data_IF_608324470060
#
_entry.id   IF_608324470060
#
_cell.length_a   1.000
_cell.length_b   1.000
_cell.length_c   1.000
_cell.angle_alpha   90.00
_cell.angle_beta   90.00
_cell.angle_gamma   90.00
#
_symmetry.space_group_name_H-M   'P 1'
#
loop_
_entity.id
_entity.type
_entity.pdbx_description
1 polymer ?
#
# COMPACT_ATOMS: atom_id res chain seq x y z
N UNK A 1 -3.79 -34.18 3.32
CA UNK A 1 -3.53 -32.77 4.01
C UNK A 1 -4.86 -31.97 3.75
N UNK A 2 -5.39 -31.48 5.35
CA UNK A 2 -6.61 -31.07 5.00
C UNK A 2 -6.93 -29.33 5.30
N UNK A 3 -7.90 -29.09 4.75
CA UNK A 3 -8.20 -27.76 4.59
C UNK A 3 -9.30 -27.49 5.40
N UNK A 4 -9.51 -26.31 6.48
CA UNK A 4 -10.87 -26.04 7.01
C UNK A 4 -10.90 -25.03 6.41
N UNK A 5 -12.47 -24.72 6.57
CA UNK A 5 -12.84 -23.80 5.81
C UNK A 5 -13.38 -22.89 7.18
N UNK A 6 -13.24 -21.50 7.20
CA UNK A 6 -14.06 -20.71 8.39
C UNK A 6 -14.22 -19.08 8.01
N UNK A 7 -15.86 -18.94 8.18
CA UNK A 7 -16.56 -18.28 7.47
C UNK A 7 -16.57 -16.80 9.07
N UNK A 8 -16.53 -15.88 8.77
CA UNK A 8 -16.07 -15.06 9.55
C UNK A 8 -17.01 -13.78 9.50
N UNK A 9 -18.01 -13.50 10.21
CA UNK A 9 -18.77 -11.93 10.15
C UNK A 9 -18.47 -11.21 10.31
N UNK A 10 -17.40 -10.63 11.54
CA UNK A 10 -17.26 -9.62 12.10
C UNK A 10 -15.62 -9.47 11.81
N UNK A 11 -15.59 -8.42 11.31
CA UNK A 11 -13.66 -8.21 10.84
C UNK A 11 -12.91 -8.19 12.06
N UNK A 12 -13.26 -7.71 12.97
CA UNK A 12 -12.85 -7.67 14.11
C UNK A 12 -11.52 -9.21 14.72
N UNK A 13 -12.60 -10.14 14.36
CA UNK A 13 -12.33 -11.55 14.81
C UNK A 13 -11.36 -11.57 13.95
N UNK A 14 -10.42 -11.84 12.33
CA UNK A 14 -9.43 -11.97 11.76
C UNK A 14 -8.07 -11.97 12.77
N UNK A 15 -8.12 -10.74 13.33
CA UNK A 15 -6.94 -10.47 13.87
C UNK A 15 -6.55 -11.13 15.10
N UNK A 16 -7.62 -11.29 15.64
CA UNK A 16 -7.31 -12.92 17.00
C UNK A 16 -7.46 -13.76 16.19
N UNK A 17 -7.71 -14.48 15.56
CA UNK A 17 -7.96 -15.83 14.47
C UNK A 17 -6.66 -15.74 13.93
N UNK A 18 -5.78 -14.36 13.20
CA UNK A 18 -4.76 -15.10 12.77
C UNK A 18 -3.55 -15.11 13.79
N UNK A 19 -3.56 -14.91 14.94
CA UNK A 19 -2.72 -14.75 16.10
C UNK A 19 -2.81 -16.26 16.45
N UNK A 20 -3.90 -16.63 16.88
CA UNK A 20 -3.96 -18.06 17.07
C UNK A 20 -3.67 -19.36 16.00
N UNK A 21 -3.63 -18.75 14.99
CA UNK A 21 -3.43 -19.67 13.80
C UNK A 21 -1.88 -19.36 13.58
N UNK A 22 -1.25 -18.41 14.07
CA UNK A 22 0.20 -18.20 13.99
C UNK A 22 0.80 -18.89 15.35
N UNK A 23 0.13 -19.10 16.49
CA UNK A 23 0.57 -19.43 17.68
C UNK A 23 1.32 -21.38 17.67
N UNK A 24 -0.30 -21.73 16.73
CA UNK A 24 -0.37 -22.75 16.70
C UNK A 24 0.42 -23.54 15.51
N UNK A 25 1.27 -22.75 14.69
CA UNK A 25 2.50 -23.34 13.67
C UNK A 25 1.36 -23.65 12.56
N UNK A 26 -0.01 -22.93 12.11
CA UNK A 26 -0.86 -23.48 11.31
C UNK A 26 -0.45 -22.53 9.63
N UNK A 27 -0.39 -23.19 8.82
CA UNK A 27 -0.20 -22.41 7.31
C UNK A 27 -1.40 -21.73 7.06
N UNK A 28 -2.33 -20.62 6.59
CA UNK A 28 -3.40 -19.75 6.61
C UNK A 28 -3.39 -19.05 5.41
N UNK A 29 -4.52 -19.23 4.40
CA UNK A 29 -4.42 -17.63 3.47
C UNK A 29 -5.98 -17.48 3.68
N UNK A 30 -6.48 -16.18 3.48
CA UNK A 30 -7.40 -15.43 3.12
C UNK A 30 -7.81 -15.80 1.50
N UNK A 31 -8.97 -16.12 1.74
CA UNK A 31 -9.73 -16.04 0.57
C UNK A 31 -11.04 -15.06 0.79
N UNK A 32 -10.70 -13.57 0.09
CA UNK A 32 -12.12 -12.65 0.64
C UNK A 32 -12.60 -12.98 -0.73
N UNK A 33 -13.92 -13.29 -0.77
CA UNK A 33 -15.08 -12.89 -2.08
C UNK A 33 -15.63 -11.51 -1.93
N UNK A 34 -14.93 -10.81 -1.17
CA UNK A 34 -15.16 -9.31 -1.83
C UNK A 34 -14.14 -9.05 -3.01
N UNK A 35 -14.62 -8.41 -3.88
CA UNK A 35 -14.36 -7.41 -4.93
C UNK A 35 -13.35 -6.53 -3.94
N UNK A 36 -11.79 -6.24 -4.26
CA UNK A 36 -11.09 -5.65 -3.76
C UNK A 36 -11.73 -3.69 -3.73
N UNK A 37 -12.69 -3.67 -5.20
CA UNK A 37 -13.16 -2.45 -5.44
C UNK A 37 -14.82 -2.46 -5.38
N UNK A 38 -15.36 -3.11 -4.19
CA UNK A 38 -16.76 -2.98 -3.66
C UNK A 38 -17.26 -2.05 -3.15
N UNK A 39 -18.05 -0.98 -3.93
CA UNK A 39 -18.19 0.02 -4.14
C UNK A 39 -17.65 1.33 -4.44
N UNK A 40 -16.04 1.14 -5.36
CA UNK A 40 -16.03 1.86 -6.51
C UNK A 40 -16.64 1.85 -7.87
N UNK A 41 -16.41 2.70 -8.41
CA UNK A 41 -17.15 2.71 -9.81
C UNK A 41 -15.96 2.25 -10.77
N UNK A 42 -15.96 1.62 -11.99
CA UNK A 42 -14.96 1.11 -13.06
C UNK A 42 -13.81 2.31 -13.43
N UNK A 43 -14.43 3.53 -13.46
CA UNK A 43 -13.82 4.86 -13.92
C UNK A 43 -12.87 5.08 -12.73
N UNK A 44 -13.56 4.20 -11.42
CA UNK A 44 -12.25 4.72 -10.15
C UNK A 44 -11.61 3.78 -10.18
N UNK A 45 -11.43 2.87 -10.41
CA UNK A 45 -10.98 1.62 -10.27
C UNK A 45 -9.41 2.07 -11.07
N UNK A 46 -9.82 1.98 -12.57
CA UNK A 46 -8.98 2.69 -13.81
C UNK A 46 -8.09 3.63 -13.15
N UNK A 47 -8.87 5.01 -12.72
CA UNK A 47 -7.60 6.02 -12.22
C UNK A 47 -7.21 5.28 -10.99
N UNK A 48 -7.18 4.48 -10.38
CA UNK A 48 -5.94 4.12 -9.33
C UNK A 48 -4.97 3.04 -9.87
N UNK A 49 -5.34 2.22 -10.60
CA UNK A 49 -4.76 1.27 -11.89
C UNK A 49 -3.34 2.63 -12.32
N UNK A 50 -4.16 3.94 -13.23
CA UNK A 50 -3.35 4.83 -13.85
C UNK A 50 -2.29 4.87 -12.54
N UNK A 51 -2.81 5.99 -11.80
CA UNK A 51 -1.90 6.26 -10.78
C UNK A 51 -1.10 5.56 -10.14
N UNK A 52 -1.21 3.99 -9.87
CA UNK A 52 0.12 3.20 -9.45
C UNK A 52 1.13 2.81 -10.28
N UNK A 53 0.55 2.89 -11.75
CA UNK A 53 1.41 2.79 -13.04
C UNK A 53 2.14 3.84 -12.82
N UNK A 54 1.71 5.31 -12.89
CA UNK A 54 2.59 6.56 -12.75
C UNK A 54 3.21 6.39 -11.84
N UNK A 55 2.92 6.11 -10.35
CA UNK A 55 3.86 5.92 -9.19
C UNK A 55 4.84 5.24 -9.61
N UNK A 56 4.98 3.80 -10.35
CA UNK A 56 6.21 2.55 -10.72
C UNK A 56 7.07 3.39 -11.99
N UNK A 57 6.78 3.95 -12.90
CA UNK A 57 7.04 4.29 -13.62
C UNK A 57 8.25 5.94 -13.32
N UNK A 58 7.82 6.39 -11.74
CA UNK A 58 8.34 7.52 -11.42
C UNK A 58 8.18 9.38 -12.16
N UNK A 59 6.83 8.75 -12.79
CA UNK A 59 6.24 9.96 -13.26
C UNK A 59 5.40 11.18 -12.38
N UNK A 60 5.12 10.28 -10.99
CA UNK A 60 4.97 10.82 -9.91
C UNK A 60 5.79 10.73 -8.81
N UNK A 61 6.36 11.92 -8.16
CA UNK A 61 6.55 11.80 -7.13
C UNK A 61 6.26 11.59 -5.82
N UNK A 62 6.35 10.65 -5.07
CA UNK A 62 5.67 10.87 -3.56
C UNK A 62 6.72 11.67 -3.01
N UNK A 63 5.85 12.56 -1.89
CA UNK A 63 5.88 13.15 -0.91
C UNK A 63 7.39 12.94 -0.33
N UNK A 64 7.83 11.80 0.07
CA UNK A 64 9.48 11.95 0.43
C UNK A 64 10.22 12.17 -0.53
N UNK A 65 9.78 11.63 -1.49
CA UNK A 65 11.22 11.93 -2.75
C UNK A 65 10.98 13.91 -3.00
N UNK A 66 9.62 14.06 -3.51
CA UNK A 66 9.82 15.56 -3.81
C UNK A 66 10.15 16.54 -2.66
N UNK A 67 9.86 16.19 -1.32
CA UNK A 67 11.15 16.87 -0.25
C UNK A 67 12.52 16.58 -0.44
N UNK A 68 12.50 15.67 -0.71
CA UNK A 68 14.45 15.48 -1.35
C UNK A 68 14.69 16.17 -1.90
N UNK A 69 14.05 16.57 -2.82
CA UNK A 69 14.40 17.11 -4.03
C UNK A 69 14.64 18.94 -4.30
N UNK A 70 13.85 19.04 -2.96
CA UNK A 70 13.38 20.36 -2.41
C UNK A 70 14.60 21.17 -1.92
N UNK A 71 14.90 20.05 -0.76
CA UNK A 71 15.92 19.97 0.08
C UNK A 71 17.03 20.09 -0.57
N UNK A 72 17.35 19.11 -1.61
CA UNK A 72 18.46 19.45 -2.73
C UNK A 72 19.01 20.07 -3.11
N UNK A 73 17.81 21.18 -3.67
CA UNK A 73 17.59 22.12 -4.42
C UNK A 73 18.35 23.07 -3.93
N UNK A 74 17.34 23.86 -2.35
CA UNK A 74 17.71 24.69 -1.11
C UNK A 74 19.37 24.38 -1.31
N UNK A 75 19.85 23.57 -1.06
CA UNK A 75 21.15 23.07 -0.73
C UNK A 75 22.44 23.66 -1.81
N UNK A 76 22.06 23.70 -2.72
CA UNK A 76 22.56 24.21 -4.19
C UNK A 76 22.93 25.57 -4.32
N UNK A 77 21.38 25.92 -3.89
CA UNK A 77 20.95 27.58 -3.74
C UNK A 77 22.12 28.22 -2.50
N UNK A 78 21.91 27.39 -1.67
CA UNK A 78 22.94 27.80 -0.82
C UNK A 78 23.88 28.29 -0.73
N UNK A 79 24.82 26.87 -1.63
CA UNK A 79 26.28 27.14 -1.94
C UNK A 79 26.50 27.67 -3.08
N UNK A 80 25.92 28.02 -4.13
CA UNK A 80 26.16 29.21 -4.81
C UNK A 80 25.76 30.56 -4.63
N UNK A 81 24.93 30.90 -3.23
CA UNK A 81 25.26 32.42 -3.10
C UNK A 81 25.95 32.07 -2.12
N UNK A 82 26.75 31.25 -1.20
CA UNK A 82 27.86 31.49 -0.02
C UNK A 82 29.17 31.33 -0.93
N UNK A 83 29.54 31.04 -2.24
CA UNK A 83 30.34 31.33 -2.65
C UNK A 83 30.62 32.25 -4.03
N UNK A 84 29.59 33.35 -3.40
CA UNK A 84 30.06 34.59 -4.23
C UNK A 84 30.51 35.63 -3.23
#
# INVERSE_FOLDING_TARGET
MNTLRIDIENEKDISVLEKLLTELGFKYKFESNQPVFEGITEAAGLGIVEGLQDLREGRILGDKAARARIDSKISEMKSRIAGR
#
